data_IF_562015798122
#
_entry.id   IF_562015798122
#
_cell.length_a   1.000
_cell.length_b   1.000
_cell.length_c   1.000
_cell.angle_alpha   90.00
_cell.angle_beta   90.00
_cell.angle_gamma   90.00
#
_symmetry.space_group_name_H-M   'P 1'
#
loop_
_entity.id
_entity.type
_entity.pdbx_description
1 polymer ?
#
# COMPACT_ATOMS: atom_id res chain seq x y z
N UNK A 1 -0.45 23.21 3.99
CA UNK A 1 -1.96 23.91 2.67
C UNK A 1 -2.65 22.95 2.07
N UNK A 2 -3.76 23.43 2.53
CA UNK A 2 -4.84 22.18 1.61
C UNK A 2 -4.35 21.85 0.36
N UNK A 3 -4.49 22.90 -0.41
CA UNK A 3 -4.20 22.85 -2.13
C UNK A 3 -3.00 21.77 -2.40
N UNK A 4 -1.74 22.12 -1.74
CA UNK A 4 -0.78 21.52 -2.00
C UNK A 4 -0.84 19.86 -1.18
N UNK A 5 -1.70 19.33 -0.32
CA UNK A 5 -1.67 18.50 0.65
C UNK A 5 -2.59 17.69 -0.49
N UNK A 6 -4.02 17.98 -0.81
CA UNK A 6 -4.98 17.54 -1.65
C UNK A 6 -4.15 17.10 -2.85
N UNK A 7 -4.00 18.07 -3.80
CA UNK A 7 -2.95 17.53 -5.50
C UNK A 7 -2.13 16.49 -5.25
N UNK A 8 -1.44 16.12 -4.06
CA UNK A 8 -0.43 15.10 -3.97
C UNK A 8 -1.11 13.84 -3.96
N UNK A 9 -2.22 13.84 -2.85
CA UNK A 9 -3.39 12.71 -2.10
C UNK A 9 -4.12 12.68 -3.65
N UNK A 10 -4.35 13.37 -4.21
CA UNK A 10 -5.49 12.68 -5.08
C UNK A 10 -4.73 12.75 -6.25
N UNK A 11 -3.56 13.06 -6.94
CA UNK A 11 -2.82 12.35 -7.86
C UNK A 11 -2.55 10.93 -7.81
N UNK A 12 -2.44 10.32 -6.71
CA UNK A 12 -2.15 8.72 -6.31
C UNK A 12 -3.16 8.21 -5.41
N UNK A 13 -4.44 8.40 -5.29
CA UNK A 13 -5.65 7.58 -4.40
C UNK A 13 -6.83 8.55 -5.11
N UNK A 14 -7.85 7.63 -6.07
CA UNK A 14 -8.86 7.83 -6.35
C UNK A 14 -10.07 8.61 -5.50
N UNK A 15 -9.93 9.80 -4.77
CA UNK A 15 -10.43 10.17 -3.27
C UNK A 15 -10.85 11.65 -4.03
N UNK A 16 -12.16 12.61 -3.37
CA UNK A 16 -12.08 13.92 -3.88
C UNK A 16 -11.54 14.43 -2.52
N UNK A 17 -12.07 15.93 -2.81
CA UNK A 17 -11.38 16.91 -1.48
C UNK A 17 -12.45 16.48 -0.13
N UNK A 18 -13.18 16.49 -0.44
CA UNK A 18 -14.80 16.47 0.99
C UNK A 18 -14.62 15.01 1.94
N UNK A 19 -14.22 13.76 0.49
CA UNK A 19 -13.77 12.57 1.56
C UNK A 19 -12.83 12.23 2.04
N UNK A 20 -11.51 13.15 1.61
CA UNK A 20 -10.39 13.34 2.21
C UNK A 20 -10.30 14.66 3.94
N UNK A 21 -11.05 15.32 3.61
CA UNK A 21 -10.93 16.34 4.58
C UNK A 21 -12.05 15.22 5.75
N UNK A 22 -13.36 14.29 5.56
CA UNK A 22 -14.05 13.87 6.63
C UNK A 22 -13.10 12.50 6.80
N UNK A 23 -11.70 11.94 5.87
CA UNK A 23 -11.10 10.87 6.46
C UNK A 23 -9.77 11.04 7.53
N UNK A 24 -9.58 12.55 7.41
CA UNK A 24 -8.25 12.86 7.94
C UNK A 24 -8.37 13.89 8.87
N UNK A 25 -7.79 14.09 9.51
CA UNK A 25 -7.47 15.42 10.60
C UNK A 25 -7.36 16.62 9.65
N UNK A 26 -8.53 17.21 9.78
CA UNK A 26 -8.52 18.74 8.98
C UNK A 26 -9.05 19.84 9.71
N UNK A 27 -8.07 21.17 9.94
CA UNK A 27 -8.37 21.93 10.50
C UNK A 27 -9.13 23.22 9.52
N UNK A 28 -10.79 23.19 9.51
CA UNK A 28 -11.25 24.11 8.80
C UNK A 28 -10.94 25.45 8.95
N UNK A 29 -10.76 25.75 10.61
CA UNK A 29 -10.22 27.76 10.56
C UNK A 29 -8.65 27.68 9.74
N UNK A 30 -7.89 26.93 9.73
CA UNK A 30 -6.75 27.30 9.16
C UNK A 30 -6.30 26.71 7.51
N UNK A 31 -7.21 25.85 7.10
CA UNK A 31 -7.30 25.36 5.70
C UNK A 31 -6.00 24.15 5.81
N UNK A 32 -5.88 23.37 6.76
CA UNK A 32 -4.56 22.52 6.86
C UNK A 32 -5.05 21.25 7.41
N UNK A 33 -4.03 20.11 7.18
CA UNK A 33 -4.23 19.12 7.50
C UNK A 33 -3.30 18.62 8.16
N UNK A 34 -3.25 18.08 9.48
CA UNK A 34 -2.31 17.08 10.40
C UNK A 34 -1.90 16.46 9.21
N UNK A 35 0.36 16.34 9.29
CA UNK A 35 0.80 15.46 8.85
C UNK A 35 1.69 15.33 9.06
N UNK A 36 1.93 13.50 9.52
CA UNK A 36 3.11 13.39 10.37
C UNK A 36 4.01 12.31 9.46
N UNK A 37 4.85 12.77 8.97
CA UNK A 37 5.72 12.05 7.42
C UNK A 37 6.53 10.63 8.26
N UNK A 38 6.61 10.41 7.80
CA UNK A 38 7.78 8.78 8.59
C UNK A 38 8.50 9.19 7.46
N UNK A 39 9.81 8.83 8.15
CA UNK A 39 11.02 8.97 7.10
C UNK A 39 11.71 7.95 6.20
N UNK A 40 12.11 7.72 5.02
CA UNK A 40 12.85 6.98 4.37
C UNK A 40 13.50 6.04 5.03
N UNK A 41 14.51 6.84 5.64
CA UNK A 41 15.62 6.12 6.72
C UNK A 41 15.37 5.19 7.70
N UNK A 42 14.12 5.05 7.77
CA UNK A 42 13.42 3.83 9.15
C UNK A 42 13.47 2.29 8.21
N UNK A 43 13.66 2.49 6.97
CA UNK A 43 13.69 1.24 6.13
C UNK A 43 14.75 0.24 6.23
N UNK A 44 14.75 -0.70 7.42
CA UNK A 44 15.44 -2.10 8.23
C UNK A 44 14.87 -3.32 7.19
N UNK A 45 15.48 -4.44 7.08
CA UNK A 45 14.93 -5.71 6.65
C UNK A 45 14.01 -5.89 7.62
N UNK A 46 12.79 -6.28 7.24
CA UNK A 46 11.72 -6.09 8.18
C UNK A 46 11.28 -6.67 9.70
N UNK A 47 11.34 -6.31 10.51
CA UNK A 47 10.86 -7.18 11.35
C UNK A 47 9.67 -6.99 12.09
N UNK A 48 8.74 -6.59 10.82
CA UNK A 48 7.40 -6.20 10.67
C UNK A 48 7.02 -6.78 9.43
N UNK A 49 5.43 -7.14 9.52
CA UNK A 49 4.78 -7.60 8.00
C UNK A 49 4.80 -6.55 6.99
N UNK A 50 5.08 -7.14 5.75
CA UNK A 50 5.35 -5.98 4.36
C UNK A 50 4.46 -6.91 3.47
N UNK A 51 4.46 -6.23 2.45
CA UNK A 51 3.32 -6.45 1.66
C UNK A 51 3.99 -6.98 0.13
N UNK A 52 3.63 -7.87 -0.37
CA UNK A 52 4.00 -8.62 -1.43
C UNK A 52 2.87 -9.03 -2.59
N UNK A 53 3.25 -9.11 -3.90
CA UNK A 53 2.72 -8.75 -4.80
C UNK A 53 2.99 -10.14 -5.18
N UNK A 54 1.86 -11.20 -5.31
CA UNK A 54 1.87 -12.32 -6.01
C UNK A 54 0.75 -13.04 -7.07
N UNK A 55 0.14 -12.11 -7.66
CA UNK A 55 -0.20 -12.03 -8.55
C UNK A 55 -1.48 -10.77 -9.19
N UNK A 56 -1.72 -10.85 -10.69
CA UNK A 56 -2.71 -9.97 -10.59
C UNK A 56 -3.53 -10.12 -12.09
N UNK A 57 -4.74 -9.24 -12.17
CA UNK A 57 -5.84 -9.32 -13.07
C UNK A 57 -6.09 -7.97 -13.34
N UNK A 58 -5.84 -8.07 -14.99
CA UNK A 58 -6.40 -6.83 -15.86
C UNK A 58 -8.03 -6.63 -15.88
N UNK A 59 -8.52 -5.62 -15.84
CA UNK A 59 -10.16 -5.28 -16.35
C UNK A 59 -9.95 -4.67 -17.45
N UNK A 60 -11.20 -4.77 -18.46
CA UNK A 60 -11.71 -4.03 -19.04
C UNK A 60 -12.02 -2.34 -19.27
N UNK A 61 -12.00 -2.05 -18.06
CA UNK A 61 -11.80 -0.41 -17.88
C UNK A 61 -10.56 -0.21 -17.77
N UNK A 62 -9.24 -0.82 -18.35
CA UNK A 62 -7.80 -0.56 -17.92
C UNK A 62 -7.64 -0.64 -16.32
N UNK A 63 -7.89 -0.54 -15.31
CA UNK A 63 -7.89 -0.67 -14.42
C UNK A 63 -6.74 -2.41 -13.99
N UNK A 64 -6.08 -2.36 -12.66
CA UNK A 64 -5.79 -3.88 -12.16
C UNK A 64 -6.01 -3.92 -11.06
N UNK A 65 -6.43 -5.22 -10.32
CA UNK A 65 -6.07 -5.69 -9.14
C UNK A 65 -4.88 -6.53 -8.90
N UNK A 66 -4.15 -5.80 -8.14
CA UNK A 66 -2.88 -6.90 -7.86
C UNK A 66 -3.26 -7.94 -6.65
N UNK A 67 -3.09 -9.17 -6.31
CA UNK A 67 -2.76 -9.92 -5.58
C UNK A 67 -2.28 -9.65 -4.41
N UNK A 68 -2.01 -9.38 -2.92
CA UNK A 68 -1.29 -8.63 -2.25
C UNK A 68 -1.37 -9.33 -1.33
N UNK A 69 -0.11 -10.50 -0.87
CA UNK A 69 0.52 -11.69 0.30
C UNK A 69 1.07 -10.02 1.53
N UNK A 70 0.35 -10.54 2.66
CA UNK A 70 1.04 -9.37 3.93
C UNK A 70 1.88 -10.92 4.43
N UNK A 71 3.59 -10.81 4.23
CA UNK A 71 4.23 -11.48 4.50
C UNK A 71 5.18 -10.88 5.79
N UNK A 72 4.72 -12.00 7.25
CA UNK A 72 5.67 -12.02 7.93
C UNK A 72 6.89 -13.20 8.32
N UNK A 73 8.48 -12.43 8.01
CA UNK A 73 9.19 -13.27 8.16
C UNK A 73 9.70 -14.12 9.29
N UNK A 74 9.50 -13.42 10.29
CA UNK A 74 9.59 -13.76 12.16
C UNK A 74 8.81 -14.53 12.26
N UNK A 75 7.11 -14.27 12.07
CA UNK A 75 5.78 -15.24 13.08
C UNK A 75 6.33 -16.99 12.63
N UNK A 76 6.92 -17.24 12.95
CA UNK A 76 7.12 -18.90 12.49
C UNK A 76 6.09 -19.54 12.06
N UNK A 77 4.73 -19.22 12.57
CA UNK A 77 3.22 -19.54 11.20
C UNK A 77 2.58 -17.97 10.98
N UNK A 78 2.72 -17.96 10.01
CA UNK A 78 2.57 -16.99 9.11
C UNK A 78 1.21 -16.75 9.42
N UNK A 79 1.05 -15.86 10.13
CA UNK A 79 0.05 -14.70 9.82
C UNK A 79 -0.13 -13.68 8.23
N UNK A 80 0.04 -14.39 7.09
CA UNK A 80 -0.07 -14.40 5.68
C UNK A 80 -1.73 -14.31 5.82
N UNK A 81 -2.28 -12.89 5.72
CA UNK A 81 -3.43 -12.46 4.81
C UNK A 81 -3.40 -11.40 3.83
N UNK A 82 -4.45 -11.85 2.84
CA UNK A 82 -4.43 -11.35 1.48
C UNK A 82 -5.54 -9.97 1.60
N UNK A 83 -5.19 -9.31 0.18
CA UNK A 83 -5.81 -8.39 0.57
C UNK A 83 -5.66 -7.76 -1.52
N UNK A 84 -6.81 -7.31 -2.11
CA UNK A 84 -6.58 -7.50 -3.45
C UNK A 84 -6.72 -5.62 -3.77
N UNK A 85 -5.93 -5.33 -4.44
CA UNK A 85 -5.46 -3.74 -3.89
C UNK A 85 -5.57 -3.47 -6.04
N UNK A 86 -6.84 -2.54 -6.42
CA UNK A 86 -7.13 -1.77 -7.41
C UNK A 86 -6.11 -0.55 -7.80
N UNK A 87 -5.51 -0.83 -8.92
CA UNK A 87 -4.55 0.76 -9.59
C UNK A 87 -5.36 0.61 -10.81
N UNK A 88 -5.18 2.04 -11.13
CA UNK A 88 -5.27 2.73 -12.53
C UNK A 88 -4.06 2.59 -13.04
N UNK A 89 -3.06 2.39 -14.32
CA UNK A 89 -2.21 3.10 -14.28
C UNK A 89 -2.60 4.64 -15.13
N UNK A 90 -1.67 5.22 -15.28
CA UNK A 90 -1.54 6.85 -15.53
C UNK A 90 -0.77 6.82 -16.97
N UNK A 91 -1.16 7.79 -18.01
CA UNK A 91 -0.15 7.71 -19.36
C UNK A 91 1.41 8.51 -18.93
N UNK A 92 1.36 8.97 -17.61
CA UNK A 92 2.71 9.56 -17.30
C UNK A 92 3.79 7.69 -17.05
N UNK A 93 3.15 6.94 -16.81
CA UNK A 93 3.70 5.59 -16.10
C UNK A 93 3.44 5.45 -14.47
N UNK A 94 2.78 6.26 -14.44
CA UNK A 94 2.57 6.20 -12.74
C UNK A 94 1.36 5.38 -12.94
N UNK A 95 0.87 5.40 -11.19
CA UNK A 95 -0.17 4.69 -11.35
C UNK A 95 -1.18 5.41 -9.41
N UNK A 96 -2.50 5.69 -9.92
CA UNK A 96 -3.65 5.83 -8.89
C UNK A 96 -4.18 4.86 -8.33
N UNK A 97 -3.99 4.69 -6.69
CA UNK A 97 -4.80 3.73 -6.39
C UNK A 97 -6.34 4.37 -6.08
N UNK A 98 -7.34 2.83 -6.37
CA UNK A 98 -8.57 2.66 -6.98
C UNK A 98 -9.03 2.07 -5.80
N UNK A 99 -8.96 0.76 -4.87
CA UNK A 99 -9.52 0.45 -3.99
C UNK A 99 -8.34 -0.68 -3.26
N UNK A 100 -8.55 -0.72 -2.23
CA UNK A 100 -7.48 -2.09 -1.13
C UNK A 100 -9.03 -2.86 -0.60
N UNK A 101 -8.90 -3.85 -0.55
CA UNK A 101 -9.97 -4.49 -0.09
C UNK A 101 -9.20 -5.92 0.28
N UNK A 102 -9.31 -6.15 1.98
CA UNK A 102 -9.14 -7.29 2.56
C UNK A 102 -9.83 -8.15 2.38
N UNK A 103 -9.12 -9.48 2.15
CA UNK A 103 -10.20 -10.74 1.58
C UNK A 103 -10.43 -11.22 2.60
N UNK A 104 -11.75 -11.96 2.78
CA UNK A 104 -12.70 -12.50 4.10
C UNK A 104 -11.23 -13.37 5.18
N UNK A 105 -11.84 -13.69 5.99
CA UNK A 105 -11.17 -14.77 6.73
C UNK A 105 -11.59 -15.81 6.24
N UNK A 106 -12.55 -16.00 6.02
CA UNK A 106 -13.05 -17.40 5.57
C UNK A 106 -11.80 -18.00 4.12
N UNK A 107 -11.84 -17.19 3.14
CA UNK A 107 -10.89 -17.27 2.11
C UNK A 107 -9.45 -17.14 2.53
N UNK A 108 -9.27 -16.16 3.82
CA UNK A 108 -7.81 -16.62 3.96
C UNK A 108 -7.36 -17.54 4.64
N UNK A 109 -8.26 -18.28 5.23
CA UNK A 109 -7.48 -19.66 5.83
C UNK A 109 -7.70 -20.46 4.74
N UNK A 110 -7.54 -20.37 3.43
CA UNK A 110 -6.94 -21.15 2.58
C UNK A 110 -5.35 -20.87 2.45
N UNK A 111 -4.95 -19.64 2.50
CA UNK A 111 -3.46 -19.33 2.09
C UNK A 111 -2.59 -20.75 2.78
N UNK A 112 -1.75 -20.56 1.44
CA UNK A 112 -0.40 -21.32 1.55
C UNK A 112 0.45 -20.54 1.98
N UNK A 113 1.02 -20.65 3.02
CA UNK A 113 2.42 -19.63 3.19
C UNK A 113 3.34 -19.85 2.16
N UNK A 114 3.50 -18.82 1.91
CA UNK A 114 4.49 -18.38 0.41
C UNK A 114 6.27 -17.83 1.47
N UNK A 115 7.37 -17.99 0.88
CA UNK A 115 8.77 -17.62 1.47
C UNK A 115 8.79 -16.29 1.07
N UNK A 116 8.80 -15.32 1.53
CA UNK A 116 9.71 -14.27 0.71
C UNK A 116 10.45 -14.05 -0.18
N UNK A 117 10.16 -13.27 -1.27
CA UNK A 117 10.79 -13.07 -2.74
C UNK A 117 12.41 -12.62 -2.27
N UNK A 118 12.43 -11.52 -1.54
CA UNK A 118 13.76 -11.17 -1.32
C UNK A 118 14.57 -11.44 0.22
N UNK A 119 15.58 -12.08 0.34
CA UNK A 119 16.54 -12.38 1.54
C UNK A 119 16.66 -11.51 2.23
N UNK A 120 17.17 -11.40 3.46
CA UNK A 120 18.04 -9.97 3.84
C UNK A 120 18.92 -9.49 3.32
N UNK A 121 20.19 -10.58 2.70
CA UNK A 121 21.36 -9.62 1.97
C UNK A 121 20.42 -9.23 0.53
N UNK A 122 19.61 -9.54 -0.09
CA UNK A 122 19.18 -9.00 -1.27
C UNK A 122 18.44 -7.45 -0.74
N UNK A 123 17.49 -7.56 0.36
CA UNK A 123 16.93 -6.33 0.93
C UNK A 123 17.89 -5.31 1.34
N UNK A 124 18.95 -5.75 1.51
CA UNK A 124 20.13 -4.57 2.06
C UNK A 124 20.54 -4.75 1.01
N UNK A 125 20.96 -5.18 -0.13
CA UNK A 125 21.31 -4.26 -1.12
C UNK A 125 21.13 -3.48 -2.20
N UNK A 126 19.14 -3.83 -2.15
CA UNK A 126 18.58 -2.99 -2.70
C UNK A 126 18.29 -1.49 -1.77
N UNK A 127 17.65 -1.72 -0.60
CA UNK A 127 17.15 -1.02 0.05
C UNK A 127 18.52 0.00 1.63
N UNK A 128 19.27 -1.28 1.76
CA UNK A 128 20.33 -1.14 2.73
C UNK A 128 21.40 0.10 2.50
N UNK A 129 21.83 0.60 1.71
CA UNK A 129 22.90 1.46 0.79
C UNK A 129 22.59 2.69 1.29
N UNK A 130 21.32 3.46 1.50
CA UNK A 130 21.82 4.88 1.94
C UNK A 130 22.04 5.36 3.01
#
# INVERSE_FOLDING_TARGET
>A
PKTEFENVIMEYFNIDSDKLQKKTIYDYQTQTYEYKPRGFYEIEYPEYPYSEVVGYKEHSDGTITLNVHVVYPYAGDSNVYMHDVTVRPLSDGGFQYVSNYIVSEEENNNITWHTPRLTEDEWNDIYGGQ
#
